data_IF_726898294441
#
_entry.id   IF_726898294441
#
_cell.length_a   1.000
_cell.length_b   1.000
_cell.length_c   1.000
_cell.angle_alpha   90.00
_cell.angle_beta   90.00
_cell.angle_gamma   90.00
#
_symmetry.space_group_name_H-M   'P 1'
#
loop_
_entity.id
_entity.type
_entity.pdbx_description
1 polymer ?
#
# COMPACT_ATOMS: atom_id res chain seq x y z
N UNK A 1 -13.30 59.89 -35.10
CA UNK A 1 -12.35 58.92 -34.99
C UNK A 1 -12.80 58.15 -33.76
N UNK A 2 -13.04 57.15 -33.96
CA UNK A 2 -13.66 56.05 -32.57
C UNK A 2 -12.73 55.42 -32.16
N UNK A 3 -12.18 55.91 -30.99
CA UNK A 3 -11.58 54.54 -29.93
C UNK A 3 -12.86 53.70 -29.54
N UNK A 4 -12.12 52.12 -30.01
CA UNK A 4 -12.64 50.94 -29.98
C UNK A 4 -11.60 50.55 -28.26
N UNK A 5 -11.54 50.55 -27.50
CA UNK A 5 -11.09 49.60 -26.06
C UNK A 5 -11.83 47.63 -26.40
N UNK A 6 -10.54 47.50 -26.59
CA UNK A 6 -10.47 45.72 -26.47
C UNK A 6 -10.27 45.34 -24.93
N UNK A 7 -11.01 44.55 -24.12
CA UNK A 7 -11.37 44.44 -22.83
C UNK A 7 -10.55 42.64 -23.24
N UNK A 8 -9.77 43.14 -22.46
CA UNK A 8 -8.75 41.70 -22.34
C UNK A 8 -9.57 41.07 -21.29
N UNK A 9 -10.55 40.20 -21.25
CA UNK A 9 -11.26 38.85 -20.65
C UNK A 9 -9.90 37.90 -19.59
N UNK A 10 -9.25 37.95 -18.69
CA UNK A 10 -8.45 36.97 -18.17
C UNK A 10 -9.54 35.90 -18.36
N UNK A 11 -9.53 35.19 -18.72
CA UNK A 11 -10.03 33.96 -18.20
C UNK A 11 -9.30 33.07 -16.87
N UNK A 12 -9.99 33.52 -15.37
CA UNK A 12 -9.23 32.58 -14.60
C UNK A 12 -9.30 30.95 -14.75
N UNK A 13 -8.19 30.71 -15.31
CA UNK A 13 -8.22 28.69 -14.77
C UNK A 13 -7.90 28.80 -13.41
N UNK A 14 -9.26 28.39 -12.83
CA UNK A 14 -9.54 28.12 -11.78
C UNK A 14 -8.73 26.69 -11.87
N UNK A 15 -7.11 27.13 -11.46
CA UNK A 15 -5.99 25.33 -10.99
C UNK A 15 -6.91 25.60 -9.48
N UNK A 16 -7.99 24.35 -9.38
CA UNK A 16 -8.52 23.69 -8.71
C UNK A 16 -7.21 23.25 -7.66
N UNK A 17 -6.65 22.96 -6.74
CA UNK A 17 -5.16 23.00 -6.37
C UNK A 17 -5.37 21.37 -6.34
N UNK A 18 -3.98 21.14 -6.38
CA UNK A 18 -3.09 19.54 -5.80
C UNK A 18 -2.94 20.56 -4.63
N UNK A 19 -3.58 20.83 -3.31
CA UNK A 19 -3.02 20.98 -2.22
C UNK A 19 -2.53 19.66 -1.88
N UNK A 20 -0.91 19.78 -1.57
CA UNK A 20 -0.15 18.39 -1.35
C UNK A 20 -1.05 17.54 0.10
N UNK A 21 -1.80 16.17 -0.74
CA UNK A 21 -2.16 15.49 0.86
C UNK A 21 -0.96 15.32 1.71
N UNK A 22 -0.17 15.58 1.88
CA UNK A 22 0.78 15.72 3.08
C UNK A 22 0.31 16.47 3.83
N UNK A 23 0.26 16.39 5.20
CA UNK A 23 0.04 18.16 6.15
C UNK A 23 1.55 18.72 6.34
N UNK A 24 2.69 17.90 6.05
CA UNK A 24 3.84 18.38 6.67
C UNK A 24 4.89 17.57 6.56
N UNK A 25 6.03 17.76 6.70
CA UNK A 25 7.27 17.31 6.40
C UNK A 25 6.66 15.67 7.07
N UNK A 26 7.61 14.28 6.06
CA UNK A 26 7.74 13.24 7.07
C UNK A 26 9.23 12.71 7.05
N UNK A 27 9.37 11.85 7.43
CA UNK A 27 11.01 11.21 7.66
C UNK A 27 11.57 11.27 8.57
N UNK A 28 12.40 11.03 9.15
CA UNK A 28 13.28 10.80 10.24
C UNK A 28 14.04 12.49 10.72
N UNK A 29 14.31 12.68 11.71
CA UNK A 29 14.43 14.20 11.85
C UNK A 29 16.11 14.56 12.30
N UNK A 30 16.76 13.28 12.20
CA UNK A 30 18.33 13.29 12.43
C UNK A 30 18.95 12.47 11.50
N UNK A 31 19.78 12.61 10.92
CA UNK A 31 20.27 11.80 9.73
C UNK A 31 21.28 10.58 10.52
N UNK A 32 20.69 9.57 9.78
CA UNK A 32 21.91 8.21 10.03
C UNK A 32 23.45 8.57 10.20
N UNK A 33 23.72 9.49 9.58
CA UNK A 33 25.22 9.71 9.63
C UNK A 33 25.59 10.61 11.52
N UNK A 34 24.54 11.21 11.32
CA UNK A 34 24.39 11.98 12.91
C UNK A 34 24.26 10.88 13.93
N UNK A 35 23.16 9.95 13.66
CA UNK A 35 22.62 9.49 15.05
C UNK A 35 24.39 8.08 15.06
N UNK A 36 24.74 7.30 13.87
CA UNK A 36 26.13 6.92 14.17
C UNK A 36 27.22 7.30 14.83
N UNK A 37 27.53 8.37 14.33
CA UNK A 37 28.68 9.24 14.85
C UNK A 37 28.11 9.49 16.59
N UNK A 38 27.21 9.66 16.99
CA UNK A 38 27.32 9.26 18.44
C UNK A 38 26.86 8.41 18.78
N UNK A 39 26.74 7.24 18.36
CA UNK A 39 27.09 5.91 19.03
C UNK A 39 26.61 4.55 17.58
N UNK A 40 27.29 3.80 17.54
CA UNK A 40 26.70 2.47 16.43
C UNK A 40 27.01 1.19 16.99
N UNK A 41 26.29 0.47 17.01
CA UNK A 41 26.03 -0.89 18.25
C UNK A 41 25.85 -1.80 17.12
N UNK A 42 26.78 -2.56 16.92
CA UNK A 42 26.84 -3.72 15.84
C UNK A 42 26.57 -5.13 16.41
N UNK A 43 25.21 -5.59 16.48
CA UNK A 43 24.66 -7.01 16.70
C UNK A 43 25.65 -7.92 16.71
N UNK A 44 26.53 -7.95 16.37
CA UNK A 44 28.22 -8.89 16.88
C UNK A 44 28.44 -8.84 17.99
N UNK A 45 28.59 -7.17 18.81
CA UNK A 45 29.31 -6.63 19.58
C UNK A 45 28.41 -7.67 20.77
N UNK A 46 27.43 -7.94 20.74
CA UNK A 46 26.37 -8.46 21.44
C UNK A 46 26.01 -9.94 21.09
N UNK A 47 27.02 -10.50 20.67
CA UNK A 47 27.17 -12.15 20.62
C UNK A 47 25.87 -12.62 19.50
N UNK A 48 25.68 -11.81 18.49
CA UNK A 48 24.89 -12.58 17.44
C UNK A 48 26.21 -13.27 16.31
N UNK A 49 25.84 -14.31 15.52
CA UNK A 49 26.37 -14.60 14.77
C UNK A 49 25.82 -14.89 13.49
N UNK A 50 26.36 -14.60 12.23
CA UNK A 50 26.27 -14.52 11.24
C UNK A 50 26.29 -16.43 10.20
N UNK A 51 25.69 -17.10 11.26
CA UNK A 51 25.73 -18.51 10.63
C UNK A 51 24.83 -19.10 10.43
N UNK A 52 23.18 -18.40 10.51
CA UNK A 52 22.01 -18.54 10.09
C UNK A 52 21.55 -20.16 11.38
N UNK A 53 22.17 -19.89 12.67
CA UNK A 53 21.97 -20.85 13.23
C UNK A 53 21.28 -20.28 14.78
N UNK A 54 22.38 -19.01 15.16
CA UNK A 54 22.56 -18.54 16.84
C UNK A 54 21.02 -17.05 16.49
N UNK A 55 20.48 -17.45 17.38
CA UNK A 55 19.36 -16.40 17.19
C UNK A 55 19.96 -15.00 17.69
N UNK A 56 19.10 -14.55 16.73
CA UNK A 56 19.51 -13.06 16.68
C UNK A 56 18.51 -12.36 17.06
N UNK A 57 17.40 -12.56 17.87
CA UNK A 57 16.69 -11.99 18.94
C UNK A 57 17.57 -11.57 20.02
N UNK A 58 18.06 -11.72 21.29
CA UNK A 58 18.80 -11.24 22.50
C UNK A 58 20.03 -10.35 22.14
N UNK A 59 20.58 -10.59 20.92
CA UNK A 59 21.86 -9.68 20.79
C UNK A 59 21.16 -7.96 20.07
N UNK A 60 19.83 -8.64 19.14
CA UNK A 60 19.24 -6.87 18.75
C UNK A 60 18.36 -6.72 19.76
N UNK A 61 18.11 -7.40 20.43
CA UNK A 61 17.53 -6.47 21.52
C UNK A 61 18.14 -5.61 22.16
N UNK A 62 19.72 -6.42 22.92
CA UNK A 62 20.77 -5.95 23.26
C UNK A 62 21.31 -4.80 22.98
N UNK A 63 21.67 -4.68 21.89
CA UNK A 63 21.90 -3.84 20.85
C UNK A 63 21.04 -2.37 21.04
N UNK A 64 20.37 -2.36 20.50
CA UNK A 64 18.98 -1.74 20.79
C UNK A 64 18.85 -1.13 22.28
N UNK A 65 18.83 -1.72 23.26
CA UNK A 65 19.00 -1.70 24.63
C UNK A 65 20.13 -0.07 24.52
N UNK A 66 21.42 -0.52 23.88
CA UNK A 66 22.47 0.13 24.54
C UNK A 66 22.65 1.57 23.39
N UNK A 67 21.68 1.45 22.24
CA UNK A 67 21.92 2.65 20.99
C UNK A 67 20.31 3.35 20.60
N UNK A 68 19.44 2.83 21.16
CA UNK A 68 17.81 3.51 21.57
C UNK A 68 17.93 4.99 21.91
N UNK A 69 18.60 5.48 22.15
CA UNK A 69 19.22 6.99 22.36
C UNK A 69 20.00 7.87 21.56
N UNK A 70 19.60 7.94 20.50
CA UNK A 70 20.65 9.11 19.42
C UNK A 70 21.75 8.20 18.43
N UNK A 71 21.58 6.99 18.98
CA UNK A 71 22.53 5.43 18.63
C UNK A 71 21.89 4.67 16.91
N UNK A 72 22.84 4.02 16.17
CA UNK A 72 22.30 3.10 14.88
C UNK A 72 22.79 1.74 15.59
N UNK A 73 22.02 0.18 15.18
CA UNK A 73 21.88 -0.50 15.57
C UNK A 73 22.21 -1.27 14.06
N UNK A 74 23.48 -1.82 14.00
CA UNK A 74 23.87 -2.18 12.70
C UNK A 74 24.09 -3.81 12.95
N UNK A 75 23.03 -4.67 11.76
CA UNK A 75 23.21 -6.47 11.14
C UNK A 75 24.20 -5.89 10.52
N UNK A 76 25.12 -6.10 10.13
CA UNK A 76 26.19 -6.51 9.27
C UNK A 76 25.82 -7.33 8.03
N UNK A 77 26.37 -7.55 6.90
CA UNK A 77 26.05 -8.43 6.23
C UNK A 77 26.43 -9.84 6.64
N UNK A 78 25.85 -10.46 6.13
CA UNK A 78 25.82 -12.52 6.66
C UNK A 78 24.35 -12.63 6.77
N UNK A 79 24.30 -13.83 7.29
CA UNK A 79 22.68 -14.65 7.52
C UNK A 79 22.62 -15.23 8.76
N UNK A 80 21.39 -14.73 9.17
CA UNK A 80 21.38 -14.14 10.68
C UNK A 80 19.69 -15.15 11.16
N UNK A 81 19.58 -16.26 12.21
CA UNK A 81 18.46 -16.67 12.44
C UNK A 81 17.98 -15.81 13.45
N UNK A 82 16.31 -16.20 13.24
CA UNK A 82 15.48 -15.21 14.21
C UNK A 82 14.42 -16.42 14.82
N UNK A 83 14.92 -16.73 16.06
CA UNK A 83 14.16 -17.48 17.02
C UNK A 83 13.15 -17.10 17.45
N UNK A 84 13.50 -15.78 18.02
CA UNK A 84 12.95 -14.89 19.72
C UNK A 84 12.66 -14.05 18.43
N UNK A 85 11.06 -12.91 18.54
CA UNK A 85 10.61 -12.26 17.93
C UNK A 85 11.08 -10.95 19.27
N UNK A 86 10.96 -9.69 18.90
CA UNK A 86 11.91 -8.62 19.60
C UNK A 86 10.96 -7.53 19.26
N UNK A 87 10.72 -7.12 20.36
CA UNK A 87 10.36 -5.88 20.40
C UNK A 87 11.42 -4.24 20.91
N UNK A 88 11.40 -3.56 20.21
CA UNK A 88 11.99 -2.08 20.15
C UNK A 88 11.31 -1.16 20.49
N UNK A 89 10.96 -1.02 22.09
CA UNK A 89 10.27 0.13 22.49
C UNK A 89 11.03 0.97 23.04
N UNK A 90 10.18 2.45 22.72
CA UNK A 90 10.97 3.45 23.63
C UNK A 90 11.98 4.42 23.50
N UNK A 91 12.34 3.90 22.22
CA UNK A 91 13.87 4.99 21.53
C UNK A 91 13.46 6.44 20.91
N UNK A 92 14.50 7.38 20.96
CA UNK A 92 14.19 8.44 20.25
C UNK A 92 15.58 8.59 19.51
N UNK A 93 15.38 9.35 18.24
CA UNK A 93 16.46 9.51 17.80
C UNK A 93 17.75 8.61 16.82
N UNK A 94 17.15 7.33 16.70
CA UNK A 94 18.17 6.30 16.49
C UNK A 94 17.75 5.71 15.22
N UNK A 95 18.65 4.69 14.46
CA UNK A 95 18.23 3.74 13.12
C UNK A 95 18.56 2.20 13.98
N UNK A 96 18.14 1.64 12.81
CA UNK A 96 18.23 0.05 12.29
C UNK A 96 18.87 -0.07 10.98
N UNK A 97 19.74 -0.06 11.01
CA UNK A 97 20.89 -0.38 9.64
C UNK A 97 20.85 -2.28 9.99
N UNK A 98 20.01 -2.71 8.61
CA UNK A 98 19.94 -3.98 8.16
C UNK A 98 20.98 -4.45 6.79
N UNK A 99 21.92 -4.61 6.94
CA UNK A 99 22.87 -4.96 5.81
C UNK A 99 22.85 -6.93 5.46
N UNK A 100 22.54 -7.18 6.57
CA UNK A 100 22.09 -8.90 6.02
C UNK A 100 20.83 -9.63 5.85
N UNK A 101 21.22 -11.01 6.22
CA UNK A 101 19.82 -11.36 5.67
C UNK A 101 18.99 -12.17 6.84
N UNK A 102 17.89 -11.81 7.72
CA UNK A 102 17.31 -12.37 8.74
C UNK A 102 16.14 -13.05 7.95
N UNK A 103 16.40 -14.40 8.70
CA UNK A 103 15.61 -16.14 8.19
C UNK A 103 15.27 -16.52 9.55
N UNK A 104 13.53 -16.56 9.30
CA UNK A 104 12.72 -16.60 10.66
C UNK A 104 13.02 -18.28 10.98
N UNK A 105 13.76 -18.73 12.31
CA UNK A 105 13.70 -19.89 12.64
C UNK A 105 12.58 -20.17 13.64
N UNK A 106 11.93 -19.00 14.38
CA UNK A 106 10.99 -19.34 15.36
C UNK A 106 9.52 -19.58 15.01
N UNK A 107 8.58 -19.67 15.64
CA UNK A 107 7.22 -20.46 15.55
C UNK A 107 6.26 -19.50 16.29
N UNK A 108 6.80 -18.97 17.34
CA UNK A 108 5.50 -18.10 17.54
C UNK A 108 4.63 -17.51 16.78
N UNK A 109 3.76 -16.84 17.69
CA UNK A 109 2.47 -15.57 17.11
C UNK A 109 3.43 -14.49 17.22
N UNK A 110 2.51 -13.51 16.84
CA UNK A 110 2.99 -11.99 16.49
C UNK A 110 3.81 -11.22 15.81
N UNK A 111 4.69 -10.40 16.35
CA UNK A 111 5.43 -9.95 14.69
C UNK A 111 6.97 -10.01 15.34
N UNK A 112 7.39 -10.75 13.91
CA UNK A 112 9.02 -10.52 14.16
C UNK A 112 10.08 -9.78 14.85
N UNK A 113 9.35 -8.64 14.11
CA UNK A 113 10.51 -6.99 14.85
C UNK A 113 8.98 -6.21 14.53
N UNK A 114 8.81 -6.00 15.99
CA UNK A 114 7.80 -5.07 16.61
C UNK A 114 8.04 -3.45 17.13
N UNK A 115 8.09 -2.76 16.52
CA UNK A 115 9.08 -1.09 17.00
C UNK A 115 7.70 -0.27 17.18
N UNK A 116 7.77 0.36 18.78
CA UNK A 116 6.98 0.74 18.84
C UNK A 116 7.24 1.88 19.93
N UNK A 117 6.42 3.29 19.95
CA UNK A 117 6.03 3.78 21.28
C UNK A 117 7.48 5.13 21.30
N UNK A 118 8.10 5.07 19.49
CA UNK A 118 9.42 5.62 19.46
C UNK A 118 9.06 6.57 18.74
N UNK A 119 10.32 7.79 18.60
CA UNK A 119 10.35 8.67 17.43
C UNK A 119 11.53 8.95 16.64
N UNK A 120 11.77 9.50 15.56
CA UNK A 120 12.85 10.26 14.34
C UNK A 120 13.75 8.80 14.69
N UNK A 121 13.17 8.00 13.94
CA UNK A 121 13.52 6.45 13.44
C UNK A 121 13.82 6.59 11.95
N UNK A 122 15.21 5.21 11.72
CA UNK A 122 15.21 4.87 10.46
C UNK A 122 15.61 3.70 10.31
N UNK A 123 15.35 3.04 9.28
CA UNK A 123 15.04 1.30 9.15
C UNK A 123 15.48 1.22 8.01
N UNK A 124 16.73 0.52 7.52
CA UNK A 124 16.95 0.90 6.21
C UNK A 124 18.18 -0.19 5.98
N UNK A 125 17.85 -0.42 4.67
CA UNK A 125 19.89 -1.34 4.24
C UNK A 125 20.86 -0.08 3.52
N UNK A 126 21.83 -0.05 3.78
CA UNK A 126 23.19 0.69 3.16
C UNK A 126 22.87 0.05 1.59
N UNK A 127 23.29 -0.92 1.71
CA UNK A 127 23.18 -1.89 0.33
C UNK A 127 22.27 -1.77 -0.85
N UNK A 128 20.76 -1.65 0.14
CA UNK A 128 19.84 -2.02 -0.78
C UNK A 128 19.23 -3.63 -0.62
N UNK A 129 20.13 -4.58 -0.44
CA UNK A 129 20.08 -5.82 0.05
C UNK A 129 19.60 -6.30 1.35
N UNK A 130 20.01 -5.65 2.13
CA UNK A 130 18.52 -6.39 3.49
C UNK A 130 16.77 -6.53 3.44
N UNK A 131 17.77 -8.25 4.06
CA UNK A 131 16.04 -8.65 3.40
C UNK A 131 16.21 -9.49 4.52
N UNK A 132 14.27 -9.71 5.03
CA UNK A 132 13.76 -10.42 5.94
C UNK A 132 12.92 -11.78 5.12
N UNK A 133 13.90 -12.89 5.61
CA UNK A 133 12.94 -13.98 5.13
C UNK A 133 12.06 -14.93 5.73
N UNK A 134 11.00 -14.61 5.89
CA UNK A 134 9.44 -15.07 6.58
C UNK A 134 9.77 -16.16 7.15
N UNK A 135 10.04 -17.17 5.69
CA UNK A 135 9.91 -18.72 5.65
C UNK A 135 8.19 -19.03 6.07
N UNK A 136 7.16 -17.80 5.59
CA UNK A 136 6.23 -18.59 5.07
C UNK A 136 5.39 -19.82 4.83
N UNK A 137 6.09 -20.43 3.56
CA UNK A 137 5.85 -21.89 3.05
C UNK A 137 6.02 -22.34 4.13
N UNK A 138 6.47 -22.95 5.30
CA UNK A 138 6.09 -24.06 6.43
C UNK A 138 5.35 -23.63 6.89
N UNK A 139 4.38 -22.46 6.96
CA UNK A 139 2.77 -22.55 7.67
C UNK A 139 2.01 -22.80 6.32
N UNK A 140 2.16 -22.25 5.58
CA UNK A 140 1.21 -22.44 4.39
C UNK A 140 1.07 -23.75 3.55
N UNK A 141 2.03 -24.72 3.66
CA UNK A 141 2.21 -25.95 2.98
C UNK A 141 1.21 -26.79 4.19
N UNK A 142 1.19 -26.58 5.44
CA UNK A 142 -0.07 -26.92 6.38
C UNK A 142 -1.40 -26.32 6.41
N UNK A 143 -1.59 -25.25 5.48
CA UNK A 143 -2.80 -25.01 5.32
C UNK A 143 -2.97 -23.80 6.54
N UNK A 144 -2.16 -23.38 7.33
CA UNK A 144 -2.41 -21.98 7.86
C UNK A 144 -1.73 -20.67 7.89
N UNK A 145 -2.11 -19.69 7.75
CA UNK A 145 -1.99 -18.34 8.21
C UNK A 145 -1.84 -17.62 9.31
N UNK A 146 -1.80 -18.42 10.19
CA UNK A 146 -1.49 -18.02 11.76
C UNK A 146 -0.13 -18.00 12.40
N UNK A 147 1.01 -17.63 11.46
CA UNK A 147 2.01 -17.23 11.72
C UNK A 147 2.15 -15.83 11.95
N UNK A 148 3.49 -15.57 12.33
CA UNK A 148 3.87 -14.24 12.74
C UNK A 148 3.90 -13.46 11.44
N UNK A 149 3.69 -12.14 11.75
CA UNK A 149 3.84 -10.75 10.60
C UNK A 149 5.17 -10.35 10.65
N UNK A 150 6.03 -10.05 9.86
CA UNK A 150 7.35 -9.67 9.56
C UNK A 150 7.83 -8.13 10.42
N UNK A 151 7.17 -7.08 10.06
CA UNK A 151 7.66 -6.09 10.63
C UNK A 151 6.27 -5.24 10.71
N UNK A 152 6.36 -5.15 12.14
CA UNK A 152 5.03 -3.92 12.69
C UNK A 152 5.63 -2.27 13.00
N UNK A 153 5.25 -0.97 12.99
CA UNK A 153 5.38 0.06 13.64
C UNK A 153 4.01 0.25 14.07
N UNK A 154 4.05 0.71 15.66
CA UNK A 154 3.09 1.08 16.38
C UNK A 154 3.46 2.71 17.07
N UNK A 155 2.59 3.65 17.14
CA UNK A 155 2.41 4.83 17.57
C UNK A 155 4.03 4.87 17.85
N UNK A 156 4.62 5.50 15.89
CA UNK A 156 5.95 5.69 15.72
C UNK A 156 5.95 7.33 15.15
N UNK A 157 6.44 8.18 14.79
CA UNK A 157 6.39 9.59 14.44
C UNK A 157 7.71 9.79 14.34
N UNK A 158 7.46 10.53 12.92
CA UNK A 158 9.15 11.02 11.68
C UNK A 158 10.14 9.88 11.56
N UNK A 159 9.40 9.20 10.78
CA UNK A 159 10.11 7.67 10.74
C UNK A 159 10.75 7.57 9.17
N UNK A 160 11.34 6.68 8.62
CA UNK A 160 11.51 6.14 7.80
C UNK A 160 11.71 4.83 7.39
N UNK A 161 10.97 3.37 6.79
CA UNK A 161 11.28 2.26 6.17
C UNK A 161 12.22 2.18 5.15
N UNK A 162 13.11 2.04 4.39
CA UNK A 162 13.32 1.77 3.61
C UNK A 162 14.24 1.21 2.59
N UNK A 163 14.64 0.83 1.06
CA UNK A 163 15.94 0.06 0.73
C UNK A 163 15.57 -1.13 1.74
N UNK A 164 14.75 -2.03 1.88
CA UNK A 164 14.40 -3.52 2.53
C UNK A 164 13.99 -3.99 1.84
N UNK A 165 13.66 -5.49 1.86
CA UNK A 165 13.11 -6.54 1.12
C UNK A 165 12.59 -7.50 1.94
N UNK A 166 11.15 -7.46 2.15
CA UNK A 166 10.34 -8.85 2.90
C UNK A 166 9.60 -9.83 1.99
N UNK A 167 9.83 -10.73 2.62
CA UNK A 167 9.89 -12.07 1.98
C UNK A 167 9.35 -12.88 2.41
N UNK A 168 7.80 -13.59 2.33
CA UNK A 168 7.38 -14.58 2.52
C UNK A 168 6.91 -14.56 3.66
N UNK A 169 6.25 -13.71 4.17
CA UNK A 169 5.73 -13.31 5.44
C UNK A 169 4.55 -14.90 5.84
N UNK A 170 4.97 -15.23 7.11
CA UNK A 170 3.79 -16.24 7.49
C UNK A 170 2.29 -15.66 7.88
N UNK A 171 2.43 -14.52 7.88
CA UNK A 171 1.19 -13.73 7.96
C UNK A 171 0.97 -12.30 6.87
N UNK A 172 1.08 -11.02 7.80
CA UNK A 172 1.12 -9.76 6.82
C UNK A 172 2.80 -9.36 6.70
N UNK A 173 3.27 -8.84 5.94
CA UNK A 173 4.83 -8.35 5.94
C UNK A 173 5.20 -6.61 6.50
N UNK A 174 3.98 -6.39 6.62
CA UNK A 174 4.63 -4.53 6.92
C UNK A 174 2.79 -4.12 7.58
N UNK A 175 2.60 -3.42 8.79
CA UNK A 175 1.79 -2.84 9.02
C UNK A 175 2.17 -1.86 10.13
N UNK A 176 1.83 -0.38 9.94
CA UNK A 176 2.11 0.80 10.12
C UNK A 176 0.64 0.91 11.27
N UNK A 177 0.71 0.74 12.11
CA UNK A 177 -0.40 1.29 13.11
C UNK A 177 -0.21 2.45 14.13
N UNK A 178 -0.83 3.48 13.84
CA UNK A 178 -1.02 5.06 14.26
C UNK A 178 0.27 5.87 14.28
N UNK A 179 0.68 5.41 13.10
CA UNK A 179 2.07 6.02 13.24
C UNK A 179 2.00 7.82 12.72
N UNK A 180 2.95 8.72 12.51
CA UNK A 180 2.94 9.80 12.07
C UNK A 180 4.14 10.58 11.31
N UNK A 181 3.65 11.36 10.18
CA UNK A 181 5.03 12.23 9.26
C UNK A 181 5.91 10.95 9.43
N UNK A 182 5.80 9.55 8.51
CA UNK A 182 6.50 8.41 7.78
C UNK A 182 6.71 8.62 6.31
N UNK A 183 7.66 8.20 5.96
CA UNK A 183 8.16 7.71 4.50
C UNK A 183 8.75 6.28 4.08
N UNK A 184 7.88 5.77 3.80
CA UNK A 184 8.52 4.53 3.39
C UNK A 184 8.30 4.07 2.14
N UNK A 185 9.84 3.46 1.08
CA UNK A 185 10.09 3.50 -0.20
C UNK A 185 11.08 2.77 -0.61
N UNK A 186 11.46 2.26 -1.47
CA UNK A 186 12.14 1.61 -2.07
C UNK A 186 12.02 0.34 -1.51
N UNK A 187 11.12 -0.44 -1.53
CA UNK A 187 10.66 -1.78 -1.14
C UNK A 187 10.30 -2.96 -2.05
N UNK A 188 11.07 -4.20 -1.50
CA UNK A 188 10.58 -5.13 -2.65
C UNK A 188 9.39 -6.41 -1.45
N UNK A 189 8.28 -6.07 -2.09
CA UNK A 189 7.41 -7.47 -1.06
C UNK A 189 7.40 -8.54 -1.89
N UNK A 190 7.45 -10.03 -1.27
CA UNK A 190 6.98 -10.57 -2.31
C UNK A 190 6.89 -11.86 -1.37
N UNK A 191 5.68 -12.24 -1.19
CA UNK A 191 4.72 -13.17 -0.46
C UNK A 191 4.04 -14.56 -1.37
N UNK A 192 3.44 -15.44 -0.81
CA UNK A 192 2.64 -16.39 -1.49
C UNK A 192 1.35 -16.23 -2.07
N UNK A 193 0.87 -16.93 -3.01
CA UNK A 193 -0.44 -16.54 -3.53
C UNK A 193 -1.30 -16.93 -2.74
N UNK A 194 -1.54 -16.52 -1.69
CA UNK A 194 -3.14 -16.86 -1.16
C UNK A 194 -3.41 -15.44 -0.27
N UNK A 195 -4.75 -15.00 0.32
CA UNK A 195 -5.18 -14.30 0.72
C UNK A 195 -4.58 -14.22 2.61
N UNK A 196 -4.64 -13.00 3.02
CA UNK A 196 -4.11 -12.84 4.39
C UNK A 196 -2.77 -12.72 4.23
N UNK A 197 -1.88 -12.49 3.42
CA UNK A 197 -0.78 -12.36 3.29
C UNK A 197 -0.05 -10.66 2.83
N UNK A 198 -0.73 -9.74 3.30
CA UNK A 198 -1.37 -8.56 3.74
C UNK A 198 0.23 -7.50 2.94
N UNK A 199 0.55 -7.07 2.40
CA UNK A 199 2.05 -6.21 1.65
C UNK A 199 1.99 -5.23 2.84
N UNK A 200 1.45 -4.20 2.24
CA UNK A 200 1.67 -3.34 3.15
C UNK A 200 -0.40 -3.01 3.74
N UNK A 201 -0.14 -2.33 5.36
CA UNK A 201 -1.54 -1.89 5.60
C UNK A 201 -0.92 -0.61 6.17
N UNK A 202 -1.98 0.19 6.14
CA UNK A 202 -1.65 1.74 6.62
C UNK A 202 -3.02 2.23 7.56
N UNK A 203 -2.94 2.60 9.04
CA UNK A 203 -4.05 3.53 9.36
C UNK A 203 -2.77 4.26 10.16
N UNK A 204 -2.88 5.74 9.82
CA UNK A 204 -2.27 6.31 9.82
C UNK A 204 -2.33 7.63 9.81
N UNK A 205 -0.92 9.09 10.34
CA UNK A 205 -1.27 10.09 9.78
C UNK A 205 0.03 11.00 9.08
N UNK A 206 -0.69 11.42 8.29
CA UNK A 206 0.95 12.40 7.00
C UNK A 206 1.62 11.24 6.59
N UNK A 207 1.50 10.75 5.77
CA UNK A 207 2.60 9.32 5.65
C UNK A 207 2.72 8.81 4.14
N UNK A 208 3.63 9.50 3.57
CA UNK A 208 4.18 9.31 1.94
C UNK A 208 4.60 8.04 1.85
N UNK A 209 4.04 6.99 1.34
CA UNK A 209 4.59 5.79 0.64
C UNK A 209 4.49 5.62 -0.70
N UNK A 210 6.22 5.17 -1.42
CA UNK A 210 6.32 5.50 -2.40
C UNK A 210 7.51 4.40 -3.06
N UNK A 211 7.16 4.01 -3.96
CA UNK A 211 8.50 3.21 -4.91
C UNK A 211 8.24 1.93 -4.18
N UNK A 212 7.23 1.03 -4.11
CA UNK A 212 6.75 -0.09 -3.62
C UNK A 212 6.78 -1.06 -4.73
N UNK A 213 7.12 -2.33 -4.42
CA UNK A 213 6.49 -3.69 -5.44
C UNK A 213 6.63 -4.62 -4.33
N UNK A 214 4.94 -5.04 -4.68
CA UNK A 214 4.45 -6.00 -3.99
C UNK A 214 3.90 -7.03 -4.87
N UNK A 215 4.47 -8.27 -4.35
CA UNK A 215 4.04 -9.52 -4.67
C UNK A 215 2.99 -11.00 -3.73
N UNK A 216 1.67 -10.73 -3.88
CA UNK A 216 1.20 -11.65 -2.90
C UNK A 216 -0.39 -12.00 -3.56
N UNK A 217 -1.65 -12.02 -2.71
CA UNK A 217 -2.86 -12.38 -2.83
C UNK A 217 -4.00 -11.67 -2.17
N UNK A 218 -3.23 -10.73 -1.47
CA UNK A 218 -3.83 -10.14 -0.87
C UNK A 218 -3.48 -8.41 -0.94
N UNK A 219 -3.70 -7.56 0.01
CA UNK A 219 -3.33 -6.26 0.45
C UNK A 219 -2.44 -6.11 -0.47
N UNK A 220 -1.92 -5.08 -1.37
CA UNK A 220 -0.87 -4.11 -2.08
C UNK A 220 -0.51 -3.51 -1.02
N UNK A 221 -0.76 -2.47 -1.38
CA UNK A 221 -0.49 -1.58 -0.65
C UNK A 221 -1.96 -0.63 -0.10
N UNK A 222 -2.83 -0.82 1.21
CA UNK A 222 -4.22 -0.61 1.68
C UNK A 222 -4.29 0.56 2.82
N UNK A 223 -5.21 1.24 2.88
CA UNK A 223 -5.47 2.25 3.76
C UNK A 223 -6.50 1.41 4.59
N UNK A 224 -6.30 1.65 6.15
CA UNK A 224 -7.37 1.15 7.04
C UNK A 224 -7.87 2.42 7.66
N UNK A 225 -8.65 2.42 9.06
CA UNK A 225 -8.96 3.48 9.51
C UNK A 225 -8.54 3.43 11.20
N UNK A 226 -8.68 4.28 11.59
CA UNK A 226 -8.72 5.83 11.11
C UNK A 226 -6.89 6.50 10.26
N UNK A 227 -7.39 7.24 9.30
CA UNK A 227 -6.21 7.69 8.29
C UNK A 227 -6.60 9.37 7.74
N UNK A 228 -5.76 10.18 7.92
CA UNK A 228 -5.86 11.25 6.76
C UNK A 228 -4.28 11.39 6.57
N UNK A 229 -4.31 12.59 5.57
CA UNK A 229 -3.08 13.15 4.77
C UNK A 229 -2.02 11.86 4.35
N UNK A 230 -2.38 10.99 3.61
CA UNK A 230 -1.79 10.19 3.17
C UNK A 230 -1.81 10.09 1.67
N UNK A 231 -0.35 9.58 1.25
CA UNK A 231 -0.09 9.86 -0.44
C UNK A 231 0.65 9.22 -0.30
N UNK A 232 0.36 7.68 -1.49
CA UNK A 232 0.69 6.94 -1.90
C UNK A 232 0.80 6.41 -3.51
N UNK A 233 2.24 6.85 -4.02
CA UNK A 233 2.69 6.70 -5.35
C UNK A 233 3.64 5.76 -6.00
N UNK A 234 3.92 5.60 -7.30
CA UNK A 234 4.76 4.62 -7.92
C UNK A 234 4.85 3.23 -7.51
N UNK A 235 3.53 2.48 -7.38
CA UNK A 235 3.17 1.43 -6.42
C UNK A 235 3.04 0.56 -7.98
N UNK A 236 3.92 -0.55 -7.33
CA UNK A 236 4.08 -1.48 -8.28
C UNK A 236 3.09 -3.00 -7.35
N UNK A 237 2.07 -3.34 -8.47
CA UNK A 237 1.19 -4.19 -7.70
C UNK A 237 1.40 -5.77 -8.92
N UNK A 238 2.58 -6.53 -8.71
CA UNK A 238 3.19 -7.26 -9.48
C UNK A 238 2.51 -8.80 -9.18
N UNK A 239 1.20 -8.97 -9.43
CA UNK A 239 0.47 -10.66 -9.09
C UNK A 239 0.12 -10.41 -7.59
N UNK A 240 -1.01 -9.62 -7.39
CA UNK A 240 -1.20 -9.12 -6.02
C UNK A 240 -2.72 -9.33 -5.69
N UNK A 241 -3.50 -9.21 -4.01
CA UNK A 241 -4.85 -8.78 -4.51
C UNK A 241 -4.55 -7.27 -5.02
N UNK A 242 -4.36 -6.55 -4.79
CA UNK A 242 -4.39 -5.25 -5.27
C UNK A 242 -4.47 -4.12 -4.36
N UNK A 243 -4.32 -2.72 -4.72
CA UNK A 243 -4.84 -1.96 -3.92
C UNK A 243 -6.29 -1.41 -3.06
N UNK A 244 -6.27 -1.22 -2.08
CA UNK A 244 -7.27 -0.72 -1.21
C UNK A 244 -7.78 0.04 0.05
N UNK A 245 -9.03 0.33 0.04
CA UNK A 245 -9.12 1.42 1.17
C UNK A 245 -10.65 0.24 1.98
N UNK A 246 -9.88 0.06 3.13
CA UNK A 246 -11.08 -1.08 4.53
C UNK A 246 -10.20 -2.29 4.66
N UNK A 247 -11.04 -3.16 5.08
CA UNK A 247 -12.16 -3.06 5.41
C UNK A 247 -13.24 -1.82 6.21
N UNK A 248 -13.58 -1.16 5.97
CA UNK A 248 -14.14 -0.45 6.74
C UNK A 248 -15.63 -0.47 7.74
N UNK A 249 -15.90 0.20 8.85
CA UNK A 249 -17.01 -0.07 9.80
C UNK A 249 -17.05 0.66 10.58
N UNK A 250 -17.87 0.77 11.36
CA UNK A 250 -18.34 2.45 12.45
C UNK A 250 -17.57 2.68 13.49
N UNK A 251 -16.99 3.54 13.68
CA UNK A 251 -17.12 4.99 13.37
C UNK A 251 -16.12 5.47 12.15
N UNK A 252 -15.52 4.74 10.88
CA UNK A 252 -14.81 5.23 9.98
C UNK A 252 -14.38 6.97 10.30
N UNK A 253 -13.17 6.94 10.18
CA UNK A 253 -12.57 8.34 9.98
C UNK A 253 -11.36 8.57 9.05
N UNK A 254 -11.96 8.43 7.66
CA UNK A 254 -10.95 8.54 6.71
C UNK A 254 -11.01 10.36 5.90
N UNK A 255 -9.60 10.96 5.69
CA UNK A 255 -10.03 11.65 5.26
C UNK A 255 -8.51 12.19 4.19
N UNK A 256 -8.32 12.78 2.87
CA UNK A 256 -7.00 13.62 2.41
C UNK A 256 -6.29 12.30 2.07
N UNK A 257 -6.91 11.27 1.19
CA UNK A 257 -6.07 10.36 0.46
C UNK A 257 -5.69 10.12 -0.76
N UNK A 258 -4.57 10.21 -1.47
CA UNK A 258 -3.85 10.09 -3.02
C UNK A 258 -3.69 8.99 -3.32
N UNK A 259 -4.07 8.21 -4.32
CA UNK A 259 -3.14 7.04 -4.81
C UNK A 259 -2.65 7.78 -6.29
N UNK A 260 -1.58 7.66 -6.52
CA UNK A 260 -1.29 8.09 -7.65
C UNK A 260 -0.01 7.12 -8.59
N UNK A 261 -0.33 7.20 -9.88
CA UNK A 261 0.96 6.23 -11.00
C UNK A 261 1.09 4.89 -9.61
N UNK A 262 0.01 4.29 -9.83
CA UNK A 262 -0.39 2.55 -9.70
C UNK A 262 -0.49 1.64 -10.95
N UNK A 263 0.47 1.02 -10.62
CA UNK A 263 0.41 -0.04 -12.00
C UNK A 263 0.11 -1.25 -11.20
N UNK A 264 -1.14 -2.32 -11.82
CA UNK A 264 -1.28 -3.20 -10.96
C UNK A 264 -1.79 -4.47 -12.23
N UNK A 265 -0.75 -5.88 -12.14
CA UNK A 265 -0.50 -7.09 -13.27
C UNK A 265 -1.55 -8.15 -12.19
N UNK A 266 -2.16 -8.75 -13.44
CA UNK A 266 -2.59 -9.96 -12.30
C UNK A 266 -2.86 -10.05 -11.27
N UNK A 267 -4.11 -9.13 -11.09
CA UNK A 267 -4.53 -8.82 -9.43
C UNK A 267 -5.86 -9.05 -9.16
N UNK A 268 -6.68 -9.09 -8.02
CA UNK A 268 -7.70 -9.34 -7.73
C UNK A 268 -8.33 -7.66 -8.11
N UNK A 269 -8.17 -7.04 -8.40
CA UNK A 269 -8.36 -5.34 -8.14
C UNK A 269 -7.39 -4.30 -8.27
N UNK A 270 -7.22 -3.08 -9.29
CA UNK A 270 -6.83 -2.25 -9.42
C UNK A 270 -7.13 -1.10 -8.16
N UNK A 271 -8.34 -0.95 -7.73
CA UNK A 271 -8.41 -0.72 -6.30
C UNK A 271 -9.86 -1.37 -5.75
N UNK A 272 -9.99 -1.15 -4.84
CA UNK A 272 -11.26 -2.32 -4.34
C UNK A 272 -11.20 -0.73 -2.75
N UNK A 273 -12.80 0.42 -2.50
CA UNK A 273 -13.10 0.25 -1.51
C UNK A 273 -14.33 -0.64 -0.61
N UNK A 274 -13.85 -1.36 0.53
CA UNK A 274 -14.66 -2.60 1.00
C UNK A 274 -15.19 -1.76 2.25
N UNK A 275 -16.26 -2.04 2.58
CA UNK A 275 -17.43 -2.49 3.87
C UNK A 275 -18.79 -2.93 3.51
N UNK A 276 -19.33 -2.96 4.58
CA UNK A 276 -20.93 -3.97 5.15
C UNK A 276 -21.69 -3.28 5.56
N UNK A 277 -22.26 -2.32 5.52
CA UNK A 277 -22.54 -1.47 6.98
C UNK A 277 -21.86 -0.56 7.37
N UNK A 278 -21.92 -0.24 9.07
CA UNK A 278 -21.28 0.62 9.46
C UNK A 278 -21.61 1.79 9.49
N UNK A 279 -20.73 3.18 9.75
CA UNK A 279 -21.10 4.41 9.91
C UNK A 279 -19.59 5.18 9.72
N UNK A 280 -19.71 6.36 9.74
CA UNK A 280 -18.66 7.56 10.15
C UNK A 280 -18.38 7.90 8.22
N UNK A 281 -17.67 8.26 7.85
CA UNK A 281 -16.82 8.68 6.65
C UNK A 281 -15.55 8.44 6.06
N UNK A 282 -15.24 8.58 4.47
CA UNK A 282 -14.07 8.23 4.05
C UNK A 282 -14.35 9.55 2.79
N UNK A 283 -13.44 10.45 2.87
CA UNK A 283 -13.72 11.55 1.67
C UNK A 283 -12.79 12.40 1.36
N UNK A 284 -12.50 13.29 0.62
CA UNK A 284 -11.19 13.65 -0.14
C UNK A 284 -10.15 12.35 -0.21
N UNK A 285 -10.80 11.83 -1.52
CA UNK A 285 -10.10 10.68 -1.86
C UNK A 285 -9.62 10.63 -3.39
N UNK A 286 -8.43 10.58 -3.53
CA UNK A 286 -7.84 10.84 -4.94
C UNK A 286 -7.33 9.43 -6.09
N UNK A 287 -7.89 8.85 -6.80
CA UNK A 287 -7.26 7.63 -7.15
C UNK A 287 -7.22 7.80 -9.07
N UNK A 288 -5.61 8.70 -8.89
CA UNK A 288 -4.93 9.00 -10.41
C UNK A 288 -4.43 8.08 -10.99
N UNK A 289 -4.44 8.58 -12.31
CA UNK A 289 -2.66 7.36 -13.29
C UNK A 289 -2.52 5.97 -12.68
N UNK A 290 -4.23 5.42 -13.55
CA UNK A 290 -4.10 3.75 -12.34
C UNK A 290 -3.59 3.20 -14.13
N UNK A 291 -2.90 1.90 -14.22
CA UNK A 291 -2.77 1.11 -15.12
C UNK A 291 -3.00 -0.24 -14.37
N UNK A 292 -3.70 -0.89 -15.47
CA UNK A 292 -3.87 -2.35 -15.06
C UNK A 292 -3.89 -3.19 -16.48
N UNK A 293 -4.10 -4.56 -15.85
CA UNK A 293 -3.71 -5.75 -16.82
C UNK A 293 -4.55 -6.85 -16.61
N UNK A 294 -4.80 -7.89 -16.86
CA UNK A 294 -5.29 -9.21 -16.12
C UNK A 294 -5.59 -9.25 -15.18
N UNK A 295 -6.21 -8.38 -14.59
CA UNK A 295 -7.18 -8.00 -13.25
C UNK A 295 -8.47 -8.54 -13.27
N UNK A 296 -8.86 -9.09 -12.13
CA UNK A 296 -10.17 -9.89 -11.79
C UNK A 296 -11.22 -8.41 -11.87
N UNK A 297 -11.06 -7.34 -11.41
CA UNK A 297 -11.40 -6.21 -11.08
C UNK A 297 -10.80 -5.40 -11.55
N UNK A 298 -11.21 -4.12 -11.97
CA UNK A 298 -10.41 -2.96 -12.26
C UNK A 298 -10.48 -1.92 -10.98
N UNK A 299 -11.69 -0.63 -11.25
CA UNK A 299 -12.45 0.17 -10.11
C UNK A 299 -13.51 -0.60 -9.30
N UNK A 300 -13.45 -1.03 -7.96
CA UNK A 300 -14.43 -1.92 -7.62
C UNK A 300 -15.32 -0.95 -6.17
N UNK A 301 -16.12 -0.08 -5.90
CA UNK A 301 -16.38 0.15 -4.50
C UNK A 301 -17.57 -0.48 -4.19
N UNK A 302 -17.24 -1.52 -3.52
CA UNK A 302 -18.26 -2.45 -2.62
C UNK A 302 -18.63 -2.28 -1.16
N UNK A 303 -19.38 -1.56 -0.64
CA UNK A 303 -19.99 -1.55 0.25
C UNK A 303 -21.32 -2.60 0.87
N UNK A 304 -21.54 -3.65 0.21
CA UNK A 304 -22.09 -4.64 0.53
C UNK A 304 -21.05 -5.85 0.41
N UNK A 305 -19.36 -5.84 0.98
CA UNK A 305 -18.07 -6.86 0.56
C UNK A 305 -18.86 -8.13 1.38
N UNK A 306 -18.75 -9.20 0.56
CA UNK A 306 -19.49 -10.54 1.19
C UNK A 306 -18.37 -11.12 1.97
N UNK A 307 -17.17 -10.71 1.80
CA UNK A 307 -16.41 -11.42 2.64
C UNK A 307 -15.86 -10.98 4.27
N UNK A 308 -16.79 -10.01 4.49
CA UNK A 308 -16.87 -9.19 5.73
C UNK A 308 -18.21 -9.67 5.98
N UNK A 309 -18.61 -9.99 7.47
CA UNK A 309 -19.97 -9.91 8.10
C UNK A 309 -20.31 -8.73 8.51
N UNK A 310 -21.77 -8.21 8.52
CA UNK A 310 -22.43 -6.58 7.91
C UNK A 310 -22.68 -6.45 9.84
N UNK A 311 -22.12 -4.85 9.70
CA UNK A 311 -21.78 -4.30 10.70
C UNK A 311 -22.88 -3.37 10.71
N UNK A 312 -23.55 -3.08 12.12
CA UNK A 312 -24.73 -2.57 12.54
C UNK A 312 -24.45 -0.76 11.54
N UNK A 313 -25.18 -0.01 11.39
CA UNK A 313 -25.19 1.03 10.83
C UNK A 313 -25.64 1.44 9.06
N UNK A 314 -25.95 2.31 9.03
CA UNK A 314 -26.43 2.88 7.55
C UNK A 314 -25.48 2.87 6.21
N UNK A 315 -23.88 2.45 6.55
CA UNK A 315 -22.89 2.59 5.69
C UNK A 315 -22.01 3.63 6.11
N UNK A 316 -20.85 3.69 5.29
CA UNK A 316 -19.63 4.59 5.27
C UNK A 316 -19.71 5.56 4.35
N UNK A 317 -20.36 6.97 5.17
CA UNK A 317 -20.35 7.59 3.87
C UNK A 317 -18.92 7.80 3.19
N UNK A 318 -18.95 8.28 1.67
CA UNK A 318 -18.27 8.21 0.74
C UNK A 318 -18.85 9.07 0.15
N UNK A 319 -17.90 10.24 0.41
CA UNK A 319 -17.76 11.57 -0.41
C UNK A 319 -16.50 12.58 -0.76
N UNK A 320 -16.82 13.14 -2.06
CA UNK A 320 -15.34 13.87 -2.68
C UNK A 320 -14.59 12.96 -3.43
N UNK A 321 -14.69 12.09 -4.02
CA UNK A 321 -13.98 10.76 -4.64
C UNK A 321 -13.88 10.48 -5.78
N UNK A 322 -12.89 11.29 -6.08
CA UNK A 322 -12.44 11.03 -7.50
C UNK A 322 -11.52 9.62 -8.25
N UNK A 323 -11.85 9.43 -9.25
CA UNK A 323 -11.17 8.41 -10.58
C UNK A 323 -10.82 9.11 -11.62
N UNK A 324 -9.79 8.92 -12.03
CA UNK A 324 -8.81 9.91 -13.03
C UNK A 324 -7.79 9.05 -13.68
N UNK A 325 -7.61 8.92 -14.82
CA UNK A 325 -6.96 8.87 -15.74
C UNK A 325 -6.78 7.40 -15.31
N UNK A 326 -7.55 6.47 -15.83
CA UNK A 326 -6.95 4.77 -15.75
C UNK A 326 -7.16 4.07 -17.05
N UNK A 327 -6.27 3.34 -17.51
CA UNK A 327 -6.07 2.82 -18.42
C UNK A 327 -5.49 1.12 -18.61
N UNK A 328 -6.09 0.88 -19.57
CA UNK A 328 -5.00 -0.76 -19.49
C UNK A 328 -6.56 -1.44 -20.10
N UNK A 329 -6.53 -3.01 -19.42
CA UNK A 329 -7.22 -4.31 -19.54
C UNK A 329 -7.72 -4.73 -18.16
N UNK A 330 -8.79 -5.68 -18.35
CA UNK A 330 -9.29 -6.47 -17.45
C UNK A 330 -9.23 -8.01 -18.06
N UNK A 331 -9.45 -9.07 -17.32
CA UNK A 331 -9.56 -10.68 -17.73
C UNK A 331 -10.73 -10.84 -18.48
N UNK A 332 -11.94 -10.35 -18.03
CA UNK A 332 -13.43 -10.44 -18.18
C UNK A 332 -14.50 -9.75 -17.80
N UNK A 333 -14.60 -8.38 -18.83
CA UNK A 333 -14.77 -7.26 -18.44
C UNK A 333 -16.36 -7.78 -18.41
N UNK A 334 -17.25 -8.97 -19.33
CA UNK A 334 -18.42 -9.05 -19.22
C UNK A 334 -19.15 -10.18 -17.55
N UNK A 335 -18.04 -10.53 -17.03
CA UNK A 335 -18.30 -10.88 -15.64
C UNK A 335 -18.29 -10.11 -15.01
N UNK A 336 -17.11 -9.27 -14.89
CA UNK A 336 -16.20 -7.98 -13.62
C UNK A 336 -16.20 -7.09 -14.87
N UNK A 337 -16.68 -5.89 -14.43
CA UNK A 337 -16.82 -4.96 -15.51
C UNK A 337 -15.81 -4.16 -14.64
N UNK A 338 -15.19 -3.38 -15.53
CA UNK A 338 -13.92 -2.33 -14.65
C UNK A 338 -14.53 -1.33 -13.88
N UNK A 339 -16.10 -0.69 -14.08
CA UNK A 339 -16.38 0.06 -13.24
C UNK A 339 -17.59 -0.82 -12.55
N UNK A 340 -17.01 -1.27 -11.04
CA UNK A 340 -18.55 -1.58 -10.42
C UNK A 340 -18.62 -0.26 -9.36
N UNK A 341 -19.97 -0.02 -9.20
CA UNK A 341 -20.10 1.06 -8.05
C UNK A 341 -21.34 0.59 -7.30
N UNK A 342 -20.98 -0.31 -6.07
CA UNK A 342 -21.96 -0.86 -5.04
C UNK A 342 -21.78 0.04 -3.91
N UNK A 343 -22.08 1.49 -3.88
CA UNK A 343 -22.71 2.24 -2.45
C UNK A 343 -23.89 1.44 -1.77
N UNK A 344 -23.35 1.90 -0.25
CA UNK A 344 -24.49 1.66 0.43
C UNK A 344 -26.21 1.87 0.80
N UNK A 345 -26.84 1.53 0.33
CA UNK A 345 -28.62 2.08 -0.05
C UNK A 345 -28.75 3.01 1.39
N UNK A 346 -28.60 2.85 2.77
CA UNK A 346 -28.54 3.68 3.77
C UNK A 346 -27.77 4.69 3.41
N UNK A 347 -26.54 5.01 2.94
CA UNK A 347 -25.18 6.20 3.31
C UNK A 347 -24.68 6.17 1.28
N UNK A 348 -25.50 6.82 0.70
CA UNK A 348 -25.57 6.74 -0.91
C UNK A 348 -23.95 7.81 -0.98
N UNK A 349 -23.46 7.04 -1.97
CA UNK A 349 -22.21 8.06 -2.17
C UNK A 349 -22.49 9.46 -2.96
N UNK A 350 -22.04 10.38 -2.47
CA UNK A 350 -21.79 11.73 -2.99
C UNK A 350 -20.55 12.29 -3.87
N UNK A 351 -20.95 13.20 -4.43
CA UNK A 351 -19.54 14.04 -5.04
C UNK A 351 -18.34 12.93 -5.83
N UNK A 352 -19.07 11.74 -6.25
CA UNK A 352 -17.72 10.59 -7.34
C UNK A 352 -17.77 11.22 -8.79
N UNK A 353 -16.33 11.47 -9.05
CA UNK A 353 -15.86 11.86 -9.83
C UNK A 353 -15.35 10.65 -11.18
N UNK A 354 -15.74 10.14 -12.01
CA UNK A 354 -14.93 9.13 -12.93
C UNK A 354 -14.80 9.87 -14.16
N UNK A 355 -13.48 10.00 -14.43
CA UNK A 355 -12.63 11.00 -15.58
C UNK A 355 -11.95 10.38 -15.91
N UNK A 356 -11.42 10.58 -17.83
CA UNK A 356 -10.50 10.03 -18.71
C UNK A 356 -10.69 8.44 -18.33
N UNK A 357 -11.53 7.75 -18.12
CA UNK A 357 -11.52 5.96 -17.54
C UNK A 357 -11.78 5.69 -18.93
N UNK A 358 -10.90 4.55 -19.40
CA UNK A 358 -10.31 3.90 -20.57
C UNK A 358 -10.06 2.07 -20.06
N UNK A 359 -10.54 1.42 -19.81
CA UNK A 359 -10.07 0.22 -19.55
C UNK A 359 -10.58 -0.42 -20.71
N UNK A 360 -10.24 -2.05 -21.40
CA UNK A 360 -11.00 -2.50 -22.26
C UNK A 360 -10.88 -4.67 -21.64
N UNK A 361 -12.06 -5.24 -21.81
CA UNK A 361 -11.22 -6.93 -21.70
C UNK A 361 -10.93 -7.40 -22.89
N UNK A 362 -10.16 -8.04 -22.16
CA UNK A 362 -9.17 -8.91 -22.72
C UNK A 362 -9.62 -10.28 -23.66
N UNK A 363 -11.09 -10.78 -22.52
CA UNK A 363 -11.81 -11.89 -23.13
C UNK A 363 -12.91 -11.09 -23.42
N UNK A 364 -13.45 -11.31 -25.22
CA UNK A 364 -14.90 -11.54 -25.89
C UNK A 364 -14.79 -9.97 -25.97
N UNK A 365 -15.88 -9.42 -26.37
CA UNK A 365 -16.09 -8.21 -27.10
C UNK A 365 -17.18 -7.49 -26.74
N UNK A 366 -17.33 -7.62 -25.00
CA UNK A 366 -18.32 -6.71 -24.48
C UNK A 366 -17.98 -6.52 -22.84
N UNK A 367 -18.13 -5.23 -22.52
CA UNK A 367 -18.08 -5.01 -20.84
C UNK A 367 -18.91 -4.31 -20.12
N UNK A 368 -19.34 -4.30 -18.69
CA UNK A 368 -20.67 -3.69 -18.37
C UNK A 368 -19.94 -2.42 -17.30
N UNK A 369 -20.44 -1.52 -17.47
CA UNK A 369 -20.63 -0.75 -15.97
C UNK A 369 -21.61 -0.30 -14.83
N UNK A 370 -21.38 -0.94 -13.93
CA UNK A 370 -22.49 -1.23 -12.99
C UNK A 370 -22.35 0.10 -11.40
N UNK A 371 -23.38 0.94 -11.10
CA UNK A 371 -23.63 1.70 -10.95
C UNK A 371 -25.36 1.59 -9.21
N UNK A 372 -25.10 1.54 -8.27
CA UNK A 372 -26.09 1.54 -7.35
C UNK A 372 -25.77 3.06 -6.16
N UNK A 373 -26.61 3.46 -5.99
CA UNK A 373 -26.76 4.65 -4.65
C UNK A 373 -25.44 5.16 -4.81
N UNK A 374 -24.77 5.39 -6.00
CA UNK A 374 -23.51 6.45 -6.43
C UNK A 374 -23.81 7.20 -7.34
N UNK A 375 -23.77 8.84 -6.46
CA UNK A 375 -24.00 10.25 -6.95
C UNK A 375 -22.95 10.88 -7.46
N UNK A 376 -22.71 11.39 -8.69
CA UNK A 376 -21.69 13.23 -9.38
C UNK A 376 -21.82 12.27 -10.57
N UNK A 377 -20.56 12.65 -11.16
CA UNK A 377 -20.21 12.80 -12.69
C UNK A 377 -19.18 11.19 -13.34
N UNK A 378 -19.93 11.26 -14.47
CA UNK A 378 -19.19 9.88 -14.91
C UNK A 378 -19.65 8.77 -15.30
N UNK A 379 -20.05 8.11 -16.28
CA UNK A 379 -20.55 6.90 -16.47
C UNK A 379 -21.76 6.34 -16.36
N UNK A 380 -22.08 5.52 -15.25
CA UNK A 380 -23.18 4.63 -14.38
C UNK A 380 -23.92 5.49 -13.54
N UNK A 381 -23.00 6.51 -13.11
CA UNK A 381 -23.06 7.86 -12.06
C UNK A 381 -24.63 8.34 -12.60
N UNK A 382 -25.40 9.19 -11.57
CA UNK A 382 -26.24 10.00 -11.42
C UNK A 382 -25.71 10.92 -10.89
N UNK A 383 -26.30 11.98 -11.54
CA UNK A 383 -25.68 13.61 -11.51
C UNK A 383 -25.84 13.89 -10.12
N UNK A 384 -26.72 13.86 -9.25
CA UNK A 384 -27.15 14.19 -8.09
C UNK A 384 -28.05 13.86 -7.10
N UNK A 385 -27.71 14.04 -6.04
CA UNK A 385 -28.97 13.31 -5.20
C UNK A 385 -28.67 12.34 -3.82
N UNK A 386 -29.50 11.99 -3.19
CA UNK A 386 -29.44 11.20 -1.72
C UNK A 386 -30.09 10.14 -1.37
N UNK A 387 -31.35 9.76 -2.04
CA UNK A 387 -31.59 8.84 -2.39
C UNK A 387 -30.82 7.45 -2.82
N UNK A 388 -31.58 6.30 -2.70
CA UNK A 388 -31.31 4.96 -3.03
C UNK A 388 -31.58 4.71 -4.37
N UNK A 389 -31.05 4.03 -5.04
CA UNK A 389 -31.22 3.58 -6.15
C UNK A 389 -30.44 1.93 -6.39
N UNK A 390 -31.11 1.26 -7.09
CA UNK A 390 -31.15 -0.04 -7.63
C UNK A 390 -30.03 -0.05 -8.55
N UNK A 391 -28.99 -1.53 -8.50
CA UNK A 391 -28.43 -1.58 -9.34
C UNK A 391 -28.60 -1.13 -11.09
N UNK A 392 -27.84 -0.04 -11.54
CA UNK A 392 -27.86 0.10 -12.98
C UNK A 392 -26.95 -0.85 -13.67
N UNK A 393 -27.28 -1.72 -14.79
CA UNK A 393 -25.70 -1.65 -15.93
C UNK A 393 -26.32 -0.87 -17.23
N UNK A 394 -24.87 -0.34 -17.53
CA UNK A 394 -24.64 -0.40 -19.02
C UNK A 394 -23.56 -1.04 -19.58
N UNK A 395 -23.86 -1.97 -20.74
CA UNK A 395 -23.23 -2.68 -21.67
C UNK A 395 -22.55 -1.85 -22.54
N UNK A 396 -21.36 -1.79 -22.64
CA UNK A 396 -20.40 -1.44 -23.75
C UNK A 396 -19.53 -2.54 -24.97
N UNK A 397 -20.23 -2.38 -25.95
CA UNK A 397 -19.48 -3.59 -26.91
C UNK A 397 -18.59 -2.70 -28.02
N UNK A 398 -17.63 -1.93 -27.50
CA UNK A 398 -16.60 -1.09 -28.00
C UNK A 398 -15.66 -0.56 -27.35
N UNK A 399 -14.34 -0.88 -27.75
CA UNK A 399 -13.47 -0.43 -26.88
C UNK A 399 -13.27 1.13 -26.76
N UNK A 400 -13.28 1.43 -25.52
CA UNK A 400 -12.84 3.00 -25.62
C UNK A 400 -11.67 3.34 -25.61
N UNK A 401 -11.80 4.86 -26.72
CA UNK A 401 -10.19 5.04 -27.14
C UNK A 401 -9.32 5.32 -26.34
N UNK A 402 -8.29 5.29 -26.33
CA UNK A 402 -7.20 5.58 -25.50
C UNK A 402 -6.81 4.39 -24.71
N UNK A 403 -7.38 3.20 -24.23
CA UNK A 403 -7.64 2.12 -23.42
C UNK A 403 -5.79 1.83 -23.32
N UNK A 404 -5.08 1.62 -24.25
CA UNK A 404 -4.33 1.29 -24.76
C UNK A 404 -2.94 1.50 -23.66
N UNK A 405 -2.09 0.94 -22.65
CA UNK A 405 -1.09 0.86 -22.17
C UNK A 405 0.08 0.55 -22.52
N UNK A 406 1.43 0.86 -21.79
CA UNK A 406 2.07 -0.11 -21.50
C UNK A 406 2.29 -0.91 -19.99
N UNK A 407 3.09 -1.78 -20.18
CA UNK A 407 3.21 -3.10 -19.75
C UNK A 407 4.80 -2.70 -18.48
N UNK A 408 4.59 -3.26 -17.74
CA UNK A 408 6.12 -3.38 -17.28
C UNK A 408 6.73 -4.54 -17.15
N UNK A 409 8.24 -4.60 -17.67
CA UNK A 409 8.57 -5.49 -17.98
C UNK A 409 8.97 -6.80 -17.13
N UNK A 410 8.96 -6.79 -15.86
CA UNK A 410 9.08 -7.35 -14.73
C UNK A 410 7.51 -8.03 -14.28
N UNK A 411 6.80 -8.12 -15.44
CA UNK A 411 5.39 -8.34 -14.87
C UNK A 411 5.49 -10.26 -14.92
N UNK A 412 5.52 -10.88 -13.39
CA UNK A 412 5.39 -12.31 -13.35
C UNK A 412 4.52 -13.27 -14.51
N UNK A 413 5.45 -13.85 -14.66
CA UNK A 413 4.38 -14.95 -15.67
C UNK A 413 3.99 -15.94 -14.92
N UNK A 414 4.50 -16.51 -13.14
CA UNK A 414 3.69 -17.27 -12.38
C UNK A 414 4.15 -16.92 -11.25
N UNK A 415 3.00 -17.03 -10.30
CA UNK A 415 3.39 -16.43 -8.85
C UNK A 415 4.07 -17.76 -8.13
N UNK A 416 4.27 -17.66 -6.97
CA UNK A 416 5.45 -18.00 -6.33
C UNK A 416 4.61 -19.23 -5.67
N UNK A 417 3.60 -19.58 -5.32
CA UNK A 417 2.86 -20.55 -4.63
C UNK A 417 2.42 -20.33 -3.38
N UNK A 418 2.81 -21.77 -2.20
CA UNK A 418 2.11 -20.98 -1.14
C UNK A 418 3.22 -22.62 -0.57
N UNK A 419 4.13 -23.46 -1.18
CA UNK A 419 4.60 -25.22 -0.59
C UNK A 419 5.82 -24.99 -0.52
N UNK A 420 6.69 -24.24 -1.44
CA UNK A 420 8.19 -23.62 -1.07
C UNK A 420 8.21 -22.67 -0.92
N UNK A 421 9.82 -22.67 -0.87
CA UNK A 421 10.36 -21.26 -0.76
C UNK A 421 10.45 -20.86 -1.54
N UNK A 422 10.29 -18.84 -0.98
CA UNK A 422 10.33 -18.13 -1.88
C UNK A 422 11.26 -17.60 -2.39
N UNK A 423 12.09 -17.38 -3.29
CA UNK A 423 13.10 -16.76 -3.58
C UNK A 423 13.29 -15.24 -3.56
N UNK A 424 14.50 -14.59 -2.42
CA UNK A 424 14.30 -13.21 -2.23
C UNK A 424 14.45 -12.17 -3.34
N UNK A 425 13.61 -10.90 -3.78
CA UNK A 425 13.69 -10.61 -4.98
C UNK A 425 14.66 -9.40 -5.30
N UNK A 426 15.01 -8.86 -6.38
CA UNK A 426 16.13 -7.98 -6.61
C UNK A 426 15.13 -6.52 -6.09
N UNK A 427 15.46 -5.22 -5.93
CA UNK A 427 14.79 -3.40 -5.94
C UNK A 427 14.59 -3.99 -7.65
N UNK A 428 13.41 -3.71 -8.11
CA UNK A 428 13.20 -3.00 -9.47
C UNK A 428 13.79 -1.55 -9.69
N UNK A 429 14.07 -1.59 -11.12
CA UNK A 429 14.52 -0.11 -11.35
C UNK A 429 13.50 0.63 -11.68
N UNK A 430 11.94 0.51 -11.63
CA UNK A 430 10.85 1.17 -11.62
C UNK A 430 9.62 0.66 -11.35
N UNK A 431 8.47 1.67 -10.91
CA UNK A 431 7.80 0.89 -9.92
C UNK A 431 6.38 1.59 -11.19
N UNK A 432 6.57 2.18 -11.93
CA UNK A 432 5.01 2.56 -13.05
C UNK A 432 5.72 3.03 -14.41
N UNK A 433 5.07 2.62 -15.68
CA UNK A 433 5.50 2.99 -17.27
C UNK A 433 6.04 4.17 -16.89
N UNK A 434 7.49 5.05 -17.63
CA UNK A 434 7.73 5.70 -17.56
C UNK A 434 7.91 7.21 -16.87
N UNK A 435 7.94 6.40 -15.32
CA UNK A 435 8.30 7.22 -14.16
C UNK A 435 9.73 6.31 -13.67
N UNK A 436 10.65 7.20 -13.17
CA UNK A 436 11.60 6.70 -12.86
C UNK A 436 11.30 7.00 -10.83
N UNK A 437 11.78 6.02 -9.60
CA UNK A 437 11.98 6.01 -8.11
C UNK A 437 12.45 7.42 -8.09
N UNK A 438 11.53 7.94 -6.85
CA UNK A 438 11.64 9.37 -5.99
C UNK A 438 13.04 9.43 -5.93
N UNK A 439 14.14 8.06 -5.49
CA UNK A 439 14.87 7.83 -4.51
C UNK A 439 15.69 7.27 -5.15
N UNK A 440 17.00 7.44 -5.45
CA UNK A 440 17.69 5.84 -5.69
C UNK A 440 18.26 5.17 -4.58
N UNK A 441 18.30 3.82 -4.88
CA UNK A 441 18.30 2.81 -4.07
C UNK A 441 19.36 3.37 -3.41
N UNK A 442 20.01 3.05 -2.21
CA UNK A 442 20.68 2.16 -1.61
C UNK A 442 21.58 1.73 -2.18
N UNK A 443 23.41 2.05 -2.35
CA UNK A 443 24.15 0.92 -2.77
C UNK A 443 23.78 0.69 -4.55
N UNK A 444 23.42 1.79 -4.99
CA UNK A 444 23.17 1.48 -6.53
C UNK A 444 24.57 2.36 -7.45
#
# INVERSE_FOLDING_TARGET
MHFSQILVGATAFLSTGVVAQLSGTVGPKTSVASKTAKKKCSVLDYGAKADKTTDLGPPLASAFAACKTGGTIVIPSGDYALKTWVTLNGGSAWALQIDGIIYRTGTAGGNMIFIEHTSDVEVFSSTGKGAIQGNGYEFHAQGSRSGPRILRTYDVDRFSVHDLILVDSPAFHFSMDTCKNGEVYNMAIRGGNWGGLDGVDVWSTNMWIHDIMVTNKDECVTVKSPSTNILIENIYCNWSGGCALGSLGANTAISKIQYKNVYTWNSNQMMMIKSNGGSGYAEDLVFENFIGHGNAYSLDIDQYWSSMSTIAGDGVKLTNVTMKNWKGTEANGAQRGPIKIACADGAPCTELTISDFAMWTETGSKQTYTCRSGYGSGFCLKASGSASYAAVTSTVSAAPSGYSAATMADDLKTAFGTTVSIPIPTMPASFFPGATPISALAGS
#
